data_IF_324349002941
#
_entry.id   IF_324349002941
#
_cell.length_a   1.000
_cell.length_b   1.000
_cell.length_c   1.000
_cell.angle_alpha   90.00
_cell.angle_beta   90.00
_cell.angle_gamma   90.00
#
_symmetry.space_group_name_H-M   'P 1'
#
loop_
_entity.id
_entity.type
_entity.pdbx_description
1 polymer ?
#
# COMPACT_ATOMS: atom_id res chain seq x y z
N UNK A 1 16.52 28.51 15.22
CA UNK A 1 16.33 27.09 15.24
C UNK A 1 17.07 26.55 16.44
N UNK A 2 15.96 26.32 17.57
CA UNK A 2 16.76 25.39 18.50
C UNK A 2 17.42 24.13 17.74
N UNK A 3 18.66 23.82 18.74
CA UNK A 3 19.62 22.94 18.23
C UNK A 3 18.93 21.44 18.59
N UNK A 4 17.83 20.87 19.46
CA UNK A 4 17.40 19.99 19.55
C UNK A 4 16.62 19.60 19.00
N UNK A 5 15.79 20.88 18.11
CA UNK A 5 14.63 20.60 17.19
C UNK A 5 15.49 20.30 15.82
N UNK A 6 16.45 20.62 15.63
CA UNK A 6 17.32 19.72 14.74
C UNK A 6 17.67 18.48 14.58
N UNK A 7 18.09 18.25 15.62
CA UNK A 7 18.72 17.06 16.14
C UNK A 7 17.23 16.13 16.06
N UNK A 8 15.43 16.38 16.17
CA UNK A 8 14.95 15.41 16.11
C UNK A 8 14.93 15.50 14.44
N UNK A 9 14.55 16.71 14.01
CA UNK A 9 14.33 16.66 12.34
C UNK A 9 15.32 15.49 11.62
N UNK A 10 16.46 15.80 11.98
CA UNK A 10 17.54 14.35 11.01
C UNK A 10 17.31 12.95 11.77
N UNK A 11 16.63 12.90 12.96
CA UNK A 11 16.62 11.63 13.57
C UNK A 11 15.03 11.43 12.74
N UNK A 12 13.85 12.57 12.14
CA UNK A 12 13.00 11.91 11.93
C UNK A 12 12.94 11.22 9.88
N UNK A 13 13.95 12.18 9.52
CA UNK A 13 14.47 12.05 7.63
C UNK A 13 15.47 10.61 8.15
N UNK A 14 16.19 10.53 8.65
CA UNK A 14 16.91 9.33 8.83
C UNK A 14 15.82 8.03 8.66
N UNK A 15 14.70 7.84 9.96
CA UNK A 15 14.13 6.93 10.33
C UNK A 15 13.35 6.65 8.82
N UNK A 16 12.79 8.37 8.01
CA UNK A 16 11.96 7.77 7.17
C UNK A 16 13.03 7.27 5.95
N UNK A 17 13.94 7.59 5.82
CA UNK A 17 14.70 6.81 5.02
C UNK A 17 14.77 5.54 4.67
N UNK A 18 15.09 5.07 5.99
CA UNK A 18 15.16 3.79 5.93
C UNK A 18 14.07 2.80 5.73
N UNK A 19 12.67 3.44 5.89
CA UNK A 19 11.48 3.27 5.68
C UNK A 19 11.40 3.05 4.65
N UNK A 20 11.57 3.88 3.37
CA UNK A 20 11.35 3.83 2.17
C UNK A 20 12.17 3.31 1.99
N UNK A 21 13.48 2.92 2.10
CA UNK A 21 14.44 2.19 1.57
C UNK A 21 13.95 0.72 1.65
N UNK A 22 13.69 0.16 2.55
CA UNK A 22 13.16 -1.10 2.70
C UNK A 22 11.21 -1.71 2.15
N UNK A 23 10.41 -0.63 2.04
CA UNK A 23 9.98 -0.45 1.18
C UNK A 23 10.31 -0.71 -0.19
N UNK A 24 10.97 0.11 -0.58
CA UNK A 24 11.44 -0.23 -2.38
C UNK A 24 12.21 -1.05 -2.50
N UNK A 25 12.87 -2.09 -1.50
CA UNK A 25 13.52 -3.19 -1.87
C UNK A 25 12.73 -4.46 -1.85
N UNK A 26 11.40 -4.33 -1.13
CA UNK A 26 10.22 -5.10 -1.62
C UNK A 26 9.74 -5.16 -2.68
N UNK A 27 9.33 -3.73 -2.63
CA UNK A 27 8.88 -3.27 -3.95
C UNK A 27 9.87 -4.21 -4.97
N UNK A 28 11.24 -3.69 -4.96
CA UNK A 28 12.08 -3.91 -6.36
C UNK A 28 11.75 -5.75 -6.40
N UNK A 29 11.90 -6.41 -5.25
CA UNK A 29 11.70 -7.83 -5.50
C UNK A 29 10.41 -8.23 -5.65
N UNK A 30 9.23 -7.45 -5.59
CA UNK A 30 8.19 -8.14 -6.20
C UNK A 30 8.18 -7.80 -7.52
N UNK A 31 8.72 -6.52 -8.31
CA UNK A 31 8.60 -6.44 -9.64
C UNK A 31 9.60 -7.34 -10.45
N UNK A 32 10.38 -8.21 -9.89
CA UNK A 32 11.76 -9.05 -10.51
C UNK A 32 10.56 -10.24 -10.40
N UNK A 33 9.96 -10.63 -9.25
CA UNK A 33 9.22 -12.06 -9.38
C UNK A 33 8.30 -11.63 -10.75
N UNK A 34 7.66 -10.48 -10.48
CA UNK A 34 6.43 -10.57 -11.63
C UNK A 34 7.22 -10.94 -12.88
N UNK A 35 7.73 -9.93 -13.64
CA UNK A 35 8.92 -9.67 -14.70
C UNK A 35 9.13 -11.69 -14.89
N UNK A 36 9.73 -12.41 -14.08
CA UNK A 36 10.41 -13.64 -14.20
C UNK A 36 9.29 -14.90 -14.14
N UNK A 37 8.55 -14.60 -13.00
CA UNK A 37 7.63 -15.82 -12.52
C UNK A 37 6.05 -15.78 -12.76
N UNK A 38 5.62 -14.77 -12.20
CA UNK A 38 3.92 -14.14 -12.15
C UNK A 38 3.89 -12.91 -13.17
N UNK A 39 3.74 -13.49 -14.28
CA UNK A 39 3.20 -12.46 -15.09
C UNK A 39 2.03 -11.64 -15.14
N UNK A 40 1.34 -12.41 -14.56
CA UNK A 40 -0.15 -12.15 -14.23
C UNK A 40 -0.68 -11.12 -13.08
N UNK A 41 0.15 -11.25 -11.94
CA UNK A 41 0.52 -10.11 -10.86
C UNK A 41 1.08 -9.25 -11.10
N UNK A 42 0.85 -8.10 -10.95
CA UNK A 42 1.87 -6.77 -10.92
C UNK A 42 2.10 -6.42 -9.89
N UNK A 43 3.60 -6.27 -10.09
CA UNK A 43 4.64 -6.14 -9.25
C UNK A 43 4.40 -5.80 -7.42
N UNK A 44 3.75 -4.52 -7.99
CA UNK A 44 3.46 -3.93 -6.36
C UNK A 44 2.77 -4.67 -5.51
N UNK A 45 1.62 -5.29 -6.16
CA UNK A 45 0.85 -6.19 -5.38
C UNK A 45 1.95 -7.54 -4.69
N UNK A 46 2.75 -8.18 -5.27
CA UNK A 46 4.09 -8.91 -4.91
C UNK A 46 4.64 -8.80 -3.94
N UNK A 47 4.84 -7.25 -4.04
CA UNK A 47 5.77 -6.56 -2.90
C UNK A 47 5.32 -6.44 -1.91
N UNK A 48 4.22 -6.11 -1.70
CA UNK A 48 3.25 -5.70 -0.61
C UNK A 48 2.96 -7.26 0.04
N UNK A 49 2.91 -8.30 -0.98
CA UNK A 49 2.88 -9.69 -0.28
C UNK A 49 3.98 -9.78 0.66
N UNK A 50 4.55 -9.84 0.52
CA UNK A 50 5.92 -10.23 0.57
C UNK A 50 6.46 -9.37 1.68
N UNK A 51 6.26 -8.15 1.72
CA UNK A 51 6.46 -7.11 2.96
C UNK A 51 5.41 -7.79 4.31
N UNK A 52 3.67 -7.99 3.65
CA UNK A 52 3.44 -8.27 4.83
C UNK A 52 3.79 -9.76 5.68
N UNK A 53 4.32 -10.38 4.49
CA UNK A 53 4.90 -11.68 5.39
C UNK A 53 6.17 -11.41 5.82
N UNK A 54 7.36 -10.38 5.63
CA UNK A 54 8.06 -10.50 6.13
C UNK A 54 7.97 -9.85 7.48
N UNK A 55 6.38 -8.91 7.73
CA UNK A 55 6.37 -8.15 9.31
C UNK A 55 5.69 -9.42 10.13
N UNK A 56 4.91 -9.98 9.09
CA UNK A 56 3.93 -11.47 10.39
C UNK A 56 5.46 -12.12 10.19
N UNK A 57 6.06 -13.21 10.20
CA UNK A 57 7.23 -13.57 10.31
C UNK A 57 8.01 -12.97 11.38
N UNK A 58 8.24 -11.69 11.26
CA UNK A 58 8.74 -10.82 12.34
C UNK A 58 7.95 -10.45 13.70
N UNK A 59 6.90 -10.42 13.74
CA UNK A 59 6.28 -10.28 14.68
C UNK A 59 5.75 -8.72 14.90
N UNK A 60 6.43 -7.75 14.78
CA UNK A 60 6.06 -6.34 14.78
C UNK A 60 6.58 -5.46 13.21
N UNK A 61 6.17 -4.54 13.65
CA UNK A 61 6.36 -3.42 12.53
C UNK A 61 7.31 -2.55 13.01
N UNK A 62 8.75 -3.04 11.82
CA UNK A 62 9.34 -1.64 12.62
C UNK A 62 9.17 0.06 12.81
N UNK A 63 9.85 0.89 13.46
CA UNK A 63 9.39 2.31 13.26
C UNK A 63 9.19 2.88 12.03
N UNK A 64 10.72 2.52 11.14
CA UNK A 64 10.71 3.31 10.03
C UNK A 64 9.67 3.08 8.77
N UNK A 65 9.43 1.70 8.68
CA UNK A 65 8.07 1.30 8.18
C UNK A 65 6.90 2.10 8.61
N UNK A 66 6.33 2.00 10.11
CA UNK A 66 5.46 2.23 10.67
C UNK A 66 5.19 3.92 10.10
N UNK A 67 6.71 4.52 10.22
CA UNK A 67 6.36 6.16 9.97
C UNK A 67 6.13 6.52 8.51
N UNK A 68 6.69 5.77 7.75
CA UNK A 68 6.50 5.97 6.24
C UNK A 68 5.12 5.15 5.67
N UNK A 69 4.67 4.39 5.97
CA UNK A 69 2.98 3.76 6.06
C UNK A 69 1.94 4.81 6.45
N UNK A 70 2.00 5.24 8.00
CA UNK A 70 1.36 6.32 8.62
C UNK A 70 1.00 7.62 7.60
N UNK A 71 2.30 8.06 7.19
CA UNK A 71 2.24 9.13 6.65
C UNK A 71 1.46 9.27 4.88
N UNK A 72 2.02 7.98 4.00
CA UNK A 72 1.30 7.85 3.15
C UNK A 72 -0.26 7.89 3.28
N UNK A 73 -0.71 6.94 4.22
CA UNK A 73 -2.00 6.26 4.80
C UNK A 73 -2.90 8.00 5.09
N UNK A 74 -2.29 8.68 5.30
CA UNK A 74 -2.84 10.37 5.96
C UNK A 74 -2.76 10.53 4.86
N UNK A 75 -2.41 10.30 4.00
CA UNK A 75 -2.68 11.36 2.63
C UNK A 75 -2.91 10.73 1.15
N UNK A 76 -3.42 9.44 1.51
CA UNK A 76 -4.02 8.40 0.40
C UNK A 76 -5.12 9.50 -0.32
N UNK A 77 -6.19 10.15 0.95
CA UNK A 77 -7.26 10.70 -0.07
C UNK A 77 -6.50 12.40 -1.03
N UNK A 78 -5.70 12.93 -0.93
CA UNK A 78 -5.28 13.29 -2.03
C UNK A 78 -4.45 12.59 -3.17
N UNK A 79 -3.61 11.27 -3.26
CA UNK A 79 -4.18 11.07 -4.14
C UNK A 79 -4.92 10.43 -5.27
N UNK A 80 -5.47 10.10 -4.50
CA UNK A 80 -6.85 9.66 -5.61
C UNK A 80 -7.88 10.74 -5.86
N UNK A 81 -7.04 12.39 -5.80
CA UNK A 81 -7.59 13.09 -6.37
C UNK A 81 -7.08 13.75 -8.07
N UNK A 82 -6.28 13.20 -8.30
CA UNK A 82 -5.65 13.35 -9.96
C UNK A 82 -6.36 12.30 -10.39
N UNK A 83 -6.18 11.12 -9.72
CA UNK A 83 -6.73 9.62 -10.52
C UNK A 83 -8.37 9.52 -10.42
N UNK A 84 -9.21 10.52 -9.68
CA UNK A 84 -10.99 10.71 -9.65
C UNK A 84 -10.86 11.90 -11.15
N UNK A 85 -10.22 12.76 -11.17
CA UNK A 85 -10.17 13.42 -12.49
C UNK A 85 -9.69 12.78 -13.68
N UNK A 86 -9.02 11.88 -13.72
CA UNK A 86 -8.95 11.02 -14.82
C UNK A 86 -9.82 10.55 -15.65
N UNK A 87 -10.50 10.25 -14.68
CA UNK A 87 -11.89 8.73 -14.62
C UNK A 87 -12.83 10.01 -15.71
N UNK A 88 -12.94 10.86 -15.70
CA UNK A 88 -13.55 11.71 -16.47
C UNK A 88 -13.60 11.41 -18.40
N UNK A 89 -12.45 11.45 -18.30
CA UNK A 89 -11.60 11.02 -19.33
C UNK A 89 -12.12 9.87 -20.39
N UNK A 90 -12.48 8.77 -19.21
CA UNK A 90 -13.06 7.54 -19.73
C UNK A 90 -14.73 7.20 -19.34
N UNK A 91 -15.00 8.43 -19.15
CA UNK A 91 -16.85 8.29 -18.99
C UNK A 91 -17.35 7.71 -20.64
N UNK A 92 -17.04 7.42 -21.61
CA UNK A 92 -17.47 6.84 -22.60
C UNK A 92 -17.64 5.77 -22.54
N UNK A 93 -16.69 4.76 -22.06
CA UNK A 93 -16.39 3.75 -21.84
C UNK A 93 -16.87 3.06 -20.81
N UNK A 94 -16.85 3.98 -19.58
CA UNK A 94 -17.36 3.78 -18.29
C UNK A 94 -19.20 3.37 -18.54
N UNK A 95 -19.62 4.30 -19.55
CA UNK A 95 -20.93 4.43 -19.56
C UNK A 95 -21.57 3.05 -20.51
N UNK A 96 -20.86 2.55 -21.92
CA UNK A 96 -20.58 1.67 -22.47
C UNK A 96 -21.00 0.19 -21.59
N UNK A 97 -20.38 0.42 -20.72
CA UNK A 97 -19.78 -1.07 -19.86
C UNK A 97 -20.27 -1.05 -18.28
N UNK A 98 -21.49 0.31 -17.95
CA UNK A 98 -21.98 0.39 -16.86
C UNK A 98 -22.17 -0.93 -15.66
N UNK A 99 -23.01 -1.81 -16.26
CA UNK A 99 -23.26 -3.00 -15.57
C UNK A 99 -22.63 -3.71 -15.13
N UNK A 100 -21.49 -3.96 -16.12
CA UNK A 100 -20.28 -4.73 -15.84
C UNK A 100 -19.11 -4.13 -14.97
N UNK A 101 -18.60 -3.09 -15.22
CA UNK A 101 -18.22 -2.12 -14.17
C UNK A 101 -18.93 -1.82 -12.44
N UNK A 102 -20.14 -1.48 -12.48
CA UNK A 102 -20.83 -1.66 -11.01
C UNK A 102 -21.01 -2.33 -10.80
N UNK A 103 -20.98 -4.17 -11.08
CA UNK A 103 -21.25 -5.21 -10.39
C UNK A 103 -19.64 -6.10 -10.34
N UNK A 104 -18.69 -5.13 -11.27
CA UNK A 104 -17.52 -5.61 -10.64
C UNK A 104 -16.67 -4.56 -9.55
N UNK A 105 -17.80 -2.97 -9.38
CA UNK A 105 -16.82 -2.70 -8.10
C UNK A 105 -17.99 -2.82 -6.91
N UNK A 106 -19.12 -3.71 -7.08
CA UNK A 106 -19.55 -3.91 -5.63
C UNK A 106 -18.71 -5.22 -5.23
N UNK A 107 -18.88 -6.12 -6.36
CA UNK A 107 -17.85 -7.51 -5.90
C UNK A 107 -16.71 -7.27 -5.16
N UNK A 108 -15.96 -6.82 -5.94
CA UNK A 108 -14.64 -5.97 -5.26
C UNK A 108 -13.99 -5.13 -4.02
N UNK A 109 -15.18 -4.76 -3.54
CA UNK A 109 -15.92 -3.84 -2.47
C UNK A 109 -16.30 -4.66 -1.25
N UNK A 110 -16.98 -5.21 -1.37
CA UNK A 110 -17.43 -6.61 -0.64
C UNK A 110 -16.12 -7.47 -0.72
N UNK A 111 -15.68 -8.17 -1.55
CA UNK A 111 -14.61 -9.29 -1.31
C UNK A 111 -13.09 -8.62 -0.27
N UNK A 112 -13.31 -7.18 -0.54
CA UNK A 112 -11.56 -5.99 -0.05
C UNK A 112 -12.01 -6.02 1.39
N UNK A 113 -13.50 -6.03 1.92
CA UNK A 113 -14.07 -5.94 3.38
C UNK A 113 -13.97 -7.49 3.67
N UNK A 114 -14.32 -8.17 3.03
CA UNK A 114 -14.20 -9.83 3.68
C UNK A 114 -12.69 -10.08 4.05
N UNK A 115 -11.73 -10.06 3.00
CA UNK A 115 -10.64 -10.81 3.31
C UNK A 115 -9.61 -9.25 4.32
N UNK A 116 -10.07 -8.03 4.41
CA UNK A 116 -9.07 -7.55 5.06
C UNK A 116 -9.75 -7.51 6.92
N UNK A 117 -10.99 -7.63 6.68
CA UNK A 117 -11.79 -8.32 7.97
C UNK A 117 -11.38 -9.76 8.29
N UNK A 118 -10.86 -10.37 7.62
CA UNK A 118 -10.50 -12.03 7.64
C UNK A 118 -8.80 -11.66 8.28
N UNK A 119 -8.05 -10.84 7.92
CA UNK A 119 -6.61 -10.26 8.18
C UNK A 119 -6.45 -9.82 9.45
N UNK A 120 -7.20 -8.67 9.56
CA UNK A 120 -7.57 -7.97 10.92
C UNK A 120 -7.70 -9.17 11.97
N UNK A 121 -8.94 -9.98 12.03
CA UNK A 121 -8.86 -10.66 12.78
C UNK A 121 -8.15 -12.00 12.84
N UNK A 122 -7.07 -12.69 12.35
CA UNK A 122 -6.33 -13.38 12.68
C UNK A 122 -5.07 -12.67 12.70
N UNK A 123 -4.93 -11.40 12.39
CA UNK A 123 -3.47 -10.54 13.43
C UNK A 123 -3.52 -10.08 14.42
N UNK A 124 -4.91 -9.99 14.63
CA UNK A 124 -5.35 -9.16 16.11
C UNK A 124 -5.43 -10.25 17.52
N UNK A 125 -5.45 -11.34 17.00
CA UNK A 125 -5.51 -12.75 17.72
C UNK A 125 -4.20 -13.08 18.39
N UNK A 126 -2.88 -12.47 17.41
CA UNK A 126 -1.50 -12.88 17.68
C UNK A 126 -1.01 -11.63 19.19
N UNK A 127 -1.93 -10.77 19.33
CA UNK A 127 -1.63 -9.79 20.45
C UNK A 127 -2.36 -9.82 21.34
#
# INVERSE_FOLDING_TARGET
MPLHLRHQQSFYTRVMIQGLVQIFIFQALGELLSKFALPFIPGPVIGLVLLLVFLSLRGHVPASIDLVGSSVLQHLGLLFIPASVGVVLYLPILQANAWAIASALVISVLATIAVTASLLKVFAKKD
#
